data_IF_128542116315
#
_entry.id   IF_128542116315
#
_cell.length_a   1.000
_cell.length_b   1.000
_cell.length_c   1.000
_cell.angle_alpha   90.00
_cell.angle_beta   90.00
_cell.angle_gamma   90.00
#
_symmetry.space_group_name_H-M   'P 1'
#
loop_
_entity.id
_entity.type
_entity.pdbx_description
1 polymer ?
#
# COMPACT_ATOMS: atom_id res chain seq x y z
N UNK A 1 -15.90 45.68 -30.11
CA UNK A 1 -14.57 45.64 -28.94
C UNK A 1 -13.32 45.07 -29.64
N UNK A 2 -12.69 45.25 -29.06
CA UNK A 2 -10.90 44.96 -29.03
C UNK A 2 -11.13 43.48 -28.60
N UNK A 3 -9.95 42.56 -30.15
CA UNK A 3 -9.75 41.42 -29.83
C UNK A 3 -8.98 40.77 -28.55
N UNK A 4 -9.82 39.39 -27.98
CA UNK A 4 -8.81 39.39 -26.68
C UNK A 4 -7.58 38.91 -27.09
N UNK A 5 -6.60 39.44 -25.65
CA UNK A 5 -5.28 39.84 -26.58
C UNK A 5 -4.73 38.07 -26.32
N UNK A 6 -4.07 37.78 -27.65
CA UNK A 6 -4.12 36.23 -27.33
C UNK A 6 -2.80 35.76 -26.13
N UNK A 7 -2.01 36.77 -26.11
CA UNK A 7 -0.67 36.29 -24.22
C UNK A 7 -1.77 36.16 -23.13
N UNK A 8 -3.12 36.94 -22.83
CA UNK A 8 -4.02 37.39 -21.65
C UNK A 8 -4.72 35.36 -21.91
N UNK A 9 -5.12 34.75 -23.30
CA UNK A 9 -5.59 33.67 -23.20
C UNK A 9 -5.01 32.47 -23.11
N UNK A 10 -3.52 32.38 -23.79
CA UNK A 10 -2.67 31.75 -23.26
C UNK A 10 -2.25 31.40 -21.66
N UNK A 11 -2.45 32.52 -21.05
CA UNK A 11 -2.18 32.47 -19.54
C UNK A 11 -3.53 32.17 -18.79
N UNK A 12 -4.59 32.01 -19.03
CA UNK A 12 -5.71 31.93 -18.69
C UNK A 12 -5.82 29.96 -19.06
N UNK A 13 -5.38 29.42 -20.28
CA UNK A 13 -5.09 28.20 -20.51
C UNK A 13 -3.57 27.53 -19.54
N UNK A 14 -2.87 28.05 -19.57
CA UNK A 14 -1.80 27.58 -18.41
C UNK A 14 -2.27 27.44 -17.27
N UNK A 15 -3.07 28.81 -16.76
CA UNK A 15 -3.79 28.94 -15.46
C UNK A 15 -4.91 27.35 -14.90
N UNK A 16 -5.73 27.25 -15.82
CA UNK A 16 -6.20 25.95 -16.22
C UNK A 16 -6.02 24.66 -16.36
N UNK A 17 -4.57 24.76 -16.62
CA UNK A 17 -3.84 23.56 -16.92
C UNK A 17 -2.66 23.26 -15.22
N UNK A 18 -2.64 24.29 -15.15
CA UNK A 18 -1.89 23.78 -13.66
C UNK A 18 -2.93 23.46 -13.00
N UNK A 19 -3.97 23.79 -12.76
CA UNK A 19 -4.89 23.75 -11.54
C UNK A 19 -5.79 22.42 -11.76
N UNK A 20 -5.71 21.74 -13.29
CA UNK A 20 -6.19 20.23 -13.03
C UNK A 20 -4.69 19.84 -13.11
N UNK A 21 -3.19 20.26 -13.05
CA UNK A 21 -2.18 19.17 -12.80
C UNK A 21 -2.30 19.02 -11.08
N UNK A 22 -2.43 20.40 -10.65
CA UNK A 22 -2.35 20.46 -8.95
C UNK A 22 -3.59 19.50 -8.37
N UNK A 23 -4.74 19.38 -8.95
CA UNK A 23 -6.02 18.41 -8.67
C UNK A 23 -5.09 16.66 -9.18
N UNK A 24 -4.63 16.50 -10.13
CA UNK A 24 -3.97 15.44 -10.16
C UNK A 24 -3.16 15.03 -9.33
N UNK A 25 -1.93 15.94 -8.87
CA UNK A 25 -1.24 16.21 -7.80
C UNK A 25 -1.93 15.26 -6.77
N UNK A 26 -2.75 16.14 -5.99
CA UNK A 26 -3.53 15.91 -5.40
C UNK A 26 -4.56 14.49 -5.06
N UNK A 27 -4.77 14.55 -6.14
CA UNK A 27 -5.40 12.77 -6.25
C UNK A 27 -4.23 11.44 -6.63
N UNK A 28 -3.22 11.47 -6.81
CA UNK A 28 -2.43 10.62 -6.87
C UNK A 28 -1.98 10.62 -5.65
N UNK A 29 -1.49 11.76 -4.62
CA UNK A 29 -0.69 12.00 -3.36
C UNK A 29 -1.12 11.07 -2.46
N UNK A 30 -3.18 11.18 -2.51
CA UNK A 30 -4.14 10.68 -1.63
C UNK A 30 -4.22 8.80 -2.13
N UNK A 31 -4.21 8.34 -3.23
CA UNK A 31 -3.73 7.23 -3.78
C UNK A 31 -2.33 6.71 -3.00
N UNK A 32 -1.55 7.31 -3.18
CA UNK A 32 0.07 6.81 -2.71
C UNK A 32 -0.28 6.49 -1.48
N UNK A 33 -0.87 7.53 -0.74
CA UNK A 33 -1.18 7.22 0.69
C UNK A 33 -1.98 6.64 1.19
N UNK A 34 -2.54 6.06 0.45
CA UNK A 34 -3.72 4.75 0.85
C UNK A 34 -3.13 3.64 0.66
N UNK A 35 -2.50 3.56 -0.76
CA UNK A 35 -1.58 2.31 -0.71
C UNK A 35 -0.54 1.67 -0.28
N UNK A 36 0.08 3.13 0.36
CA UNK A 36 1.03 2.66 2.12
C UNK A 36 0.30 2.05 2.83
N UNK A 37 -0.74 2.75 3.27
CA UNK A 37 -1.75 2.05 4.07
C UNK A 37 -1.76 0.89 4.26
N UNK A 38 -2.39 0.33 2.89
CA UNK A 38 -2.72 -0.39 2.50
C UNK A 38 -1.26 -1.85 2.53
N UNK A 39 -0.12 -0.95 2.28
CA UNK A 39 1.02 -1.91 2.23
C UNK A 39 1.54 -2.30 3.92
N UNK A 40 0.75 -1.62 4.42
CA UNK A 40 1.60 -1.36 5.97
C UNK A 40 0.83 -2.85 6.44
N UNK A 41 -0.32 -2.63 6.57
CA UNK A 41 -1.58 -3.49 6.76
C UNK A 41 -1.24 -5.17 6.25
N UNK A 42 -1.00 -5.25 4.70
CA UNK A 42 -0.33 -6.33 3.95
C UNK A 42 1.14 -6.94 5.00
N UNK A 43 1.48 -5.77 5.23
CA UNK A 43 3.12 -6.04 6.04
C UNK A 43 2.44 -7.01 7.14
N UNK A 44 2.13 -5.89 8.24
CA UNK A 44 1.55 -6.68 9.64
C UNK A 44 0.95 -7.86 9.09
N UNK A 45 0.11 -8.06 8.73
CA UNK A 45 -0.56 -9.32 7.84
C UNK A 45 0.62 -10.62 7.70
N UNK A 46 1.42 -9.97 7.12
CA UNK A 46 2.80 -11.23 6.77
C UNK A 46 3.04 -11.68 7.86
N UNK A 47 3.88 -10.76 8.74
CA UNK A 47 4.28 -10.86 10.17
C UNK A 47 3.71 -11.74 10.80
N UNK A 48 2.08 -11.49 10.97
CA UNK A 48 1.03 -12.50 11.90
C UNK A 48 1.27 -13.89 11.00
N UNK A 49 1.31 -13.81 9.96
CA UNK A 49 1.30 -15.02 9.02
C UNK A 49 2.68 -15.81 10.21
N UNK A 50 3.75 -15.23 9.05
CA UNK A 50 5.48 -15.55 9.49
C UNK A 50 5.06 -16.13 10.83
N UNK A 51 4.43 -15.48 11.97
CA UNK A 51 4.18 -16.04 13.44
C UNK A 51 3.93 -17.33 13.72
N UNK A 52 2.97 -17.34 13.09
CA UNK A 52 1.58 -18.85 12.76
C UNK A 52 2.61 -19.79 12.75
N UNK A 53 3.04 -19.84 11.62
CA UNK A 53 4.36 -20.52 10.61
C UNK A 53 5.13 -20.72 11.57
N UNK A 54 5.94 -20.42 11.95
CA UNK A 54 6.68 -20.79 12.71
C UNK A 54 6.46 -21.69 13.89
N UNK A 55 5.27 -20.66 14.82
CA UNK A 55 4.85 -21.59 15.62
C UNK A 55 4.36 -22.80 15.36
N UNK A 56 3.87 -23.11 14.19
CA UNK A 56 3.06 -24.73 13.88
C UNK A 56 4.12 -25.14 13.72
N UNK A 57 5.08 -25.02 12.68
CA UNK A 57 6.76 -25.65 12.57
C UNK A 57 7.32 -26.17 13.94
N UNK A 58 7.30 -25.21 14.83
CA UNK A 58 7.77 -25.47 16.40
C UNK A 58 7.41 -26.82 17.14
N UNK A 59 5.80 -26.07 16.66
CA UNK A 59 4.73 -27.56 17.31
C UNK A 59 4.90 -28.57 16.67
N UNK A 60 4.78 -28.72 15.28
CA UNK A 60 5.02 -30.08 14.35
C UNK A 60 6.26 -30.55 14.92
N UNK A 61 7.79 -29.79 15.02
CA UNK A 61 8.92 -30.66 15.53
C UNK A 61 8.55 -31.04 17.06
N UNK A 62 8.13 -30.33 17.98
CA UNK A 62 7.64 -31.03 19.23
C UNK A 62 6.83 -32.02 18.95
N UNK A 63 6.16 -32.46 18.16
CA UNK A 63 5.13 -33.44 18.11
C UNK A 63 6.07 -34.31 17.72
N UNK A 64 6.55 -34.23 16.49
CA UNK A 64 7.89 -35.34 15.78
C UNK A 64 8.61 -35.81 17.28
N UNK A 65 9.31 -35.22 17.94
CA UNK A 65 9.70 -35.62 19.06
C UNK A 65 8.66 -36.12 19.91
N UNK A 66 7.55 -36.14 20.43
CA UNK A 66 6.89 -36.71 20.96
C UNK A 66 6.91 -38.17 20.44
N UNK A 67 6.04 -38.08 19.28
CA UNK A 67 6.17 -39.08 18.20
C UNK A 67 7.07 -40.37 18.28
N UNK A 68 8.44 -39.70 18.52
CA UNK A 68 9.47 -41.19 18.58
C UNK A 68 9.73 -41.24 19.91
N UNK A 69 8.76 -41.25 20.99
CA UNK A 69 8.40 -41.61 21.97
C UNK A 69 7.49 -43.21 22.14
N UNK A 70 8.13 -44.08 22.99
CA UNK A 70 7.54 -45.18 22.59
C UNK A 70 6.10 -44.99 23.34
N UNK A 71 5.54 -45.61 22.31
CA UNK A 71 3.96 -45.12 22.79
C UNK A 71 3.71 -45.71 24.17
N UNK A 72 3.08 -44.65 24.73
CA UNK A 72 2.70 -44.39 26.22
C UNK A 72 1.39 -44.94 26.11
N UNK A 73 0.60 -45.15 25.25
CA UNK A 73 -0.56 -45.48 24.75
C UNK A 73 -1.02 -45.02 26.44
#
# INVERSE_FOLDING_TARGET
MPAPDPREERLVALELLITHLESDLGALNSALLEQQKQMDALKRAIGRLEGRVTQLSEEGESRELGDERPPHY
#
